data_IF_837117083406
#
_entry.id   IF_837117083406
#
_cell.length_a   1.000
_cell.length_b   1.000
_cell.length_c   1.000
_cell.angle_alpha   90.00
_cell.angle_beta   90.00
_cell.angle_gamma   90.00
#
_symmetry.space_group_name_H-M   'P 1'
#
loop_
_entity.id
_entity.type
_entity.pdbx_description
1 polymer ?
#
# COMPACT_ATOMS: atom_id res chain seq x y z
N UNK A 1 -0.03 -3.57 21.29
CA UNK A 1 0.27 -2.99 19.97
C UNK A 1 -1.39 -2.66 19.23
N UNK A 2 -0.91 -1.06 18.59
CA UNK A 2 -2.32 -0.36 18.22
C UNK A 2 -2.33 -0.52 16.44
N UNK A 3 -3.91 -1.34 16.43
CA UNK A 3 -3.92 -1.72 15.04
C UNK A 3 -5.24 -0.57 14.00
N UNK A 4 -5.05 -1.09 12.87
CA UNK A 4 -5.57 0.29 12.21
C UNK A 4 -6.92 0.70 12.44
N UNK A 5 -7.84 -0.35 13.10
CA UNK A 5 -8.97 -0.50 14.07
C UNK A 5 -9.40 0.80 15.00
N UNK A 6 -8.02 0.48 15.33
CA UNK A 6 -8.30 2.04 16.74
C UNK A 6 -7.98 3.21 16.61
N UNK A 7 -8.18 3.48 15.06
CA UNK A 7 -7.65 5.33 14.58
C UNK A 7 -8.93 5.35 13.89
N UNK A 8 -9.56 6.41 14.30
CA UNK A 8 -10.42 7.62 13.68
C UNK A 8 -9.56 8.11 12.66
N UNK A 9 -9.81 7.71 11.04
CA UNK A 9 -9.04 8.90 10.38
C UNK A 9 -9.97 9.79 9.68
N UNK A 10 -10.94 9.98 10.19
CA UNK A 10 -11.66 11.05 9.79
C UNK A 10 -11.40 12.69 9.42
N UNK A 11 -11.09 13.27 8.31
CA UNK A 11 -10.45 14.31 8.38
C UNK A 11 -9.32 14.45 8.73
N UNK A 12 -8.51 13.50 8.23
CA UNK A 12 -7.13 13.12 8.53
C UNK A 12 -6.18 13.11 6.86
N UNK A 13 -4.98 13.51 7.23
CA UNK A 13 -4.69 12.31 6.24
C UNK A 13 -3.20 11.49 6.77
N UNK A 14 -3.51 10.90 6.35
CA UNK A 14 -2.46 9.04 6.45
C UNK A 14 -1.20 9.20 5.45
N UNK A 15 -0.19 9.14 6.48
CA UNK A 15 0.76 8.47 5.64
C UNK A 15 0.77 6.82 5.61
N UNK A 16 0.44 6.49 4.79
CA UNK A 16 0.47 4.61 4.45
C UNK A 16 1.94 4.44 3.57
N UNK A 17 2.55 3.39 4.35
CA UNK A 17 3.89 2.60 3.83
C UNK A 17 3.33 1.51 3.64
N UNK A 18 3.87 1.49 1.80
CA UNK A 18 3.25 -0.08 1.55
C UNK A 18 4.43 -0.75 0.96
N UNK A 19 4.58 -1.97 1.00
CA UNK A 19 5.78 -3.06 -0.16
C UNK A 19 4.92 -3.37 -1.46
N UNK A 20 5.57 -2.25 -2.69
CA UNK A 20 5.19 -2.39 -4.16
C UNK A 20 6.42 -2.98 -4.49
N UNK A 21 7.03 -4.13 -4.13
CA UNK A 21 8.14 -4.60 -5.03
C UNK A 21 7.35 -5.66 -5.42
N UNK A 22 6.95 -5.35 -7.09
CA UNK A 22 5.98 -6.49 -7.86
C UNK A 22 6.76 -6.64 -8.46
N UNK A 23 6.80 -8.05 -9.09
CA UNK A 23 7.63 -8.44 -10.47
C UNK A 23 7.25 -7.70 -11.62
N UNK A 24 7.60 -7.25 -12.64
CA UNK A 24 8.00 -6.24 -13.85
C UNK A 24 8.65 -7.51 -14.92
N UNK A 25 7.66 -7.15 -15.94
CA UNK A 25 8.18 -7.77 -17.53
C UNK A 25 9.46 -6.62 -17.83
N UNK A 26 9.81 -7.08 -19.31
CA UNK A 26 11.22 -6.20 -19.73
C UNK A 26 10.15 -4.82 -20.02
N UNK A 27 9.38 -4.83 -20.52
CA UNK A 27 8.36 -3.01 -20.74
C UNK A 27 8.48 -2.37 -19.65
N UNK A 28 8.56 -2.73 -18.30
CA UNK A 28 8.07 -2.65 -16.94
C UNK A 28 6.54 -2.64 -16.87
N UNK A 29 6.02 -3.27 -17.33
CA UNK A 29 4.70 -3.59 -16.88
C UNK A 29 4.52 -4.23 -15.61
N UNK A 30 3.59 -4.11 -14.67
CA UNK A 30 3.27 -5.22 -13.88
C UNK A 30 2.85 -6.47 -14.18
N UNK A 31 3.31 -7.55 -13.69
CA UNK A 31 2.94 -8.72 -13.90
C UNK A 31 2.16 -9.75 -12.83
N UNK A 32 2.40 -9.41 -11.88
CA UNK A 32 1.34 -9.90 -10.72
C UNK A 32 0.95 -8.71 -10.02
N UNK A 33 -0.33 -8.38 -10.04
CA UNK A 33 -1.51 -7.25 -9.29
C UNK A 33 -2.24 -7.86 -8.53
N UNK A 34 -2.67 -9.44 -8.31
CA UNK A 34 -3.45 -9.79 -7.85
C UNK A 34 -3.97 -10.10 -6.11
#
# INVERSE_FOLDING_TARGET
>A
MKTLDLFNFKDKKALIRVDFNVPLDENFNVTDAS
#
